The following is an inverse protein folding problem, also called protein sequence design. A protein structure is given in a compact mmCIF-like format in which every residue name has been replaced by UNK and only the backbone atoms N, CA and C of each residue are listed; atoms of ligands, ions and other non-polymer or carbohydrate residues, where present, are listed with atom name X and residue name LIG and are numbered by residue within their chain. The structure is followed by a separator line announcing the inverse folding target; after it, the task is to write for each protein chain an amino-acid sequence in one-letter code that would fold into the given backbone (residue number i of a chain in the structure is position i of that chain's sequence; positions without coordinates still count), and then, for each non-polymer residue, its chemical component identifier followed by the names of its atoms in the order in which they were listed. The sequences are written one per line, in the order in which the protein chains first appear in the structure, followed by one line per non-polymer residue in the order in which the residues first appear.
data_IF_716748220444
#
_entry.id   IF_716748220444
#
_cell.length_a   1.000
_cell.length_b   1.000
_cell.length_c   1.000
_cell.angle_alpha   90.00
_cell.angle_beta   90.00
_cell.angle_gamma   90.00
#
_symmetry.space_group_name_H-M   'P 1'
#
loop_
_entity.id
_entity.type
_entity.pdbx_description
1 polymer ?
#
# COMPACT_ATOMS: atom_id res chain seq x y z
N UNK A 1 2.24 1.25 52.77
CA UNK A 1 1.75 2.51 51.97
C UNK A 1 2.51 2.74 51.01
N UNK A 2 2.71 1.49 50.29
CA UNK A 2 3.27 1.60 48.78
C UNK A 2 2.68 2.58 47.62
N UNK A 3 3.55 3.37 46.66
CA UNK A 3 3.02 4.08 45.82
C UNK A 3 3.44 3.23 44.45
N UNK A 4 2.28 2.53 43.69
CA UNK A 4 2.59 2.44 42.34
C UNK A 4 2.57 3.26 41.19
N UNK A 5 3.15 3.77 40.84
CA UNK A 5 2.61 4.80 39.71
C UNK A 5 1.88 4.16 38.36
N UNK A 6 0.88 5.30 38.04
CA UNK A 6 0.30 5.15 36.71
C UNK A 6 0.72 4.74 35.28
N UNK A 7 0.17 3.37 34.81
CA UNK A 7 0.89 3.10 33.59
C UNK A 7 -0.48 3.85 32.51
N UNK A 8 0.54 4.72 31.72
CA UNK A 8 -0.27 5.46 30.84
C UNK A 8 -1.25 4.85 29.19
N UNK A 9 -2.22 4.67 29.13
CA UNK A 9 -2.75 3.68 28.09
C UNK A 9 -2.37 4.49 27.20
N UNK A 10 -2.17 4.08 25.67
CA UNK A 10 -2.35 3.99 24.16
C UNK A 10 -3.31 3.62 23.87
N UNK A 11 -4.44 4.19 24.16
CA UNK A 11 -5.99 4.10 23.44
C UNK A 11 -6.16 5.45 23.46
N UNK A 12 -5.89 6.24 22.32
CA UNK A 12 -6.59 7.63 21.69
C UNK A 12 -5.73 7.75 20.04
N UNK A 13 -6.45 7.01 19.31
CA UNK A 13 -6.34 8.68 17.69
C UNK A 13 -6.44 7.67 16.81
N UNK A 14 -7.99 7.80 16.02
CA UNK A 14 -8.74 7.82 15.18
C UNK A 14 -10.40 8.26 14.45
N UNK A 15 -10.69 9.41 15.11
CA UNK A 15 -11.34 10.56 14.88
C UNK A 15 -11.69 11.64 13.95
N UNK A 16 -12.15 11.49 12.61
CA UNK A 16 -12.48 12.77 11.51
C UNK A 16 -11.21 12.80 11.13
N UNK A 17 -11.42 13.22 9.69
CA UNK A 17 -11.94 14.61 9.01
C UNK A 17 -12.49 14.38 7.85
N UNK A 18 -14.05 14.62 7.69
CA UNK A 18 -14.34 14.92 6.60
C UNK A 18 -13.98 16.28 6.32
N UNK A 19 -13.53 16.46 4.93
CA UNK A 19 -13.59 17.41 4.27
C UNK A 19 -13.53 17.95 2.85
N UNK A 20 -14.90 17.92 2.58
CA UNK A 20 -15.27 18.92 1.30
C UNK A 20 -14.41 19.82 0.63
N UNK A 21 -14.73 19.79 -0.68
CA UNK A 21 -13.35 20.59 -1.08
C UNK A 21 -14.64 21.13 -2.67
N UNK A 22 -15.34 22.24 -2.18
CA UNK A 22 -15.19 23.27 -3.93
C UNK A 22 -14.70 23.93 -4.08
N UNK A 23 -15.43 24.58 -5.43
CA UNK A 23 -14.06 26.21 -5.59
C UNK A 23 -12.84 25.85 -6.25
N UNK A 24 -12.24 26.59 -7.45
CA UNK A 24 -13.10 27.81 -8.35
C UNK A 24 -12.32 28.11 -9.45
N UNK A 25 -13.27 28.86 -9.91
CA UNK A 25 -12.83 28.96 -11.54
C UNK A 25 -11.99 30.28 -11.21
N UNK A 26 -10.60 29.87 -12.65
CA UNK A 26 -9.40 31.04 -12.96
C UNK A 26 -9.02 31.16 -14.42
N UNK A 27 -9.79 32.23 -14.84
CA UNK A 27 -9.37 32.77 -16.37
C UNK A 27 -8.20 33.49 -15.80
N UNK A 28 -6.84 33.62 -16.36
CA UNK A 28 -6.50 34.60 -17.01
C UNK A 28 -5.14 34.16 -18.11
N UNK A 29 -5.38 35.03 -19.60
CA UNK A 29 -4.63 35.13 -20.14
C UNK A 29 -3.16 35.83 -19.60
N UNK A 30 -1.83 35.23 -20.26
CA UNK A 30 -0.99 35.90 -20.15
C UNK A 30 0.17 35.50 -21.68
N UNK A 31 -0.70 36.74 -22.37
CA UNK A 31 0.46 36.56 -23.49
C UNK A 31 1.96 36.84 -23.47
N UNK A 32 2.81 35.68 -23.90
CA UNK A 32 4.11 35.99 -23.85
C UNK A 32 4.69 36.58 -25.38
N UNK A 33 5.43 37.76 -25.01
CA UNK A 33 6.29 38.27 -26.30
C UNK A 33 7.02 37.11 -26.85
N UNK A 34 6.95 37.67 -28.47
CA UNK A 34 7.80 37.01 -29.57
C UNK A 34 8.93 38.45 -29.42
N UNK A 35 9.97 37.84 -28.81
CA UNK A 35 11.42 38.70 -29.06
C UNK A 35 12.65 37.65 -29.41
N UNK A 36 12.22 37.83 -30.27
CA UNK A 36 14.62 37.48 -30.99
C UNK A 36 15.54 37.21 -30.33
N UNK A 37 16.26 36.14 -29.73
CA UNK A 37 17.18 36.28 -29.64
C UNK A 37 18.38 35.50 -30.58
N UNK A 38 18.59 35.68 -31.65
CA UNK A 38 19.62 34.87 -32.62
C UNK A 38 20.96 35.05 -31.77
N UNK A 39 21.39 33.52 -30.82
CA UNK A 39 22.76 33.39 -30.89
C UNK A 39 23.00 32.07 -30.95
N UNK A 40 23.88 31.86 -32.21
CA UNK A 40 24.10 30.54 -32.67
C UNK A 40 25.19 30.26 -31.39
N UNK A 41 24.55 29.31 -30.90
CA UNK A 41 26.17 28.32 -30.30
C UNK A 41 25.33 26.99 -31.01
N UNK A 42 26.23 26.90 -32.04
CA UNK A 42 26.50 26.08 -32.95
C UNK A 42 27.60 24.86 -32.08
N UNK A 43 27.09 24.06 -30.72
CA UNK A 43 27.45 23.27 -30.09
C UNK A 43 27.65 22.12 -30.57
N UNK A 44 29.02 22.04 -31.55
CA UNK A 44 29.08 20.55 -31.45
C UNK A 44 28.57 19.55 -30.76
N UNK A 45 27.57 18.83 -31.70
CA UNK A 45 27.14 17.39 -30.69
C UNK A 45 27.66 16.76 -31.05
N UNK A 46 28.86 16.52 -30.01
CA UNK A 46 29.83 15.56 -30.24
C UNK A 46 28.64 14.21 -29.91
N UNK A 47 28.43 13.23 -31.00
CA UNK A 47 27.46 12.02 -30.23
C UNK A 47 28.77 11.20 -29.99
N UNK A 48 28.54 11.17 -28.82
CA UNK A 48 29.74 10.30 -27.83
C UNK A 48 28.79 8.86 -27.52
N UNK A 49 29.35 7.92 -28.42
CA UNK A 49 28.65 6.39 -27.82
C UNK A 49 29.29 6.16 -26.72
N UNK A 50 28.55 6.14 -25.90
CA UNK A 50 27.92 5.35 -24.75
C UNK A 50 28.95 3.97 -24.56
N UNK A 51 29.81 3.96 -23.28
CA UNK A 51 31.00 2.79 -23.35
C UNK A 51 30.00 1.67 -23.00
N UNK A 52 30.47 0.31 -22.87
CA UNK A 52 29.77 -0.60 -22.59
C UNK A 52 28.97 -0.73 -21.56
N UNK A 53 29.86 -0.70 -20.36
CA UNK A 53 29.37 -0.63 -18.72
C UNK A 53 28.21 0.51 -18.95
N UNK A 54 27.95 1.93 -19.63
CA UNK A 54 26.87 2.12 -19.72
C UNK A 54 25.77 2.09 -19.97
N UNK A 55 25.95 0.89 -21.32
CA UNK A 55 24.73 0.47 -22.15
C UNK A 55 24.33 -0.50 -21.10
N UNK A 56 25.35 -1.45 -20.55
CA UNK A 56 24.91 -2.50 -19.93
C UNK A 56 23.48 -1.91 -18.28
N UNK A 57 24.79 -0.78 -17.44
CA UNK A 57 23.65 -0.34 -16.45
C UNK A 57 22.14 0.22 -16.64
N UNK A 58 22.57 0.77 -18.25
CA UNK A 58 20.77 1.03 -18.71
C UNK A 58 20.14 0.42 -19.35
N UNK A 59 20.73 -0.68 -19.38
CA UNK A 59 19.55 -2.14 -19.51
C UNK A 59 19.07 -2.89 -18.74
N UNK A 60 20.08 -3.06 -17.67
CA UNK A 60 19.45 -3.35 -16.25
C UNK A 60 18.60 -2.62 -15.61
N UNK A 61 18.83 -1.18 -15.55
CA UNK A 61 17.94 -0.23 -14.88
C UNK A 61 16.51 -0.30 -15.65
N UNK A 62 16.73 -0.27 -17.15
CA UNK A 62 15.22 -0.51 -17.82
C UNK A 62 14.32 -2.21 -17.62
N UNK A 63 15.00 -2.74 -17.39
CA UNK A 63 14.82 -4.36 -17.24
C UNK A 63 14.08 -4.37 -15.44
N UNK A 64 14.93 -4.13 -15.09
CA UNK A 64 14.36 -3.16 -13.24
C UNK A 64 12.86 -2.56 -13.18
N UNK A 65 12.69 -1.12 -14.08
CA UNK A 65 11.67 -1.18 -14.10
C UNK A 65 10.83 -1.80 -15.01
N UNK A 66 10.83 -2.30 -15.97
CA UNK A 66 9.79 -3.16 -16.76
C UNK A 66 9.58 -4.17 -15.76
N UNK A 67 10.13 -5.04 -14.72
CA UNK A 67 9.84 -6.38 -13.65
C UNK A 67 9.29 -5.48 -12.63
N UNK A 68 9.55 -4.25 -11.83
CA UNK A 68 8.78 -3.95 -11.12
C UNK A 68 7.18 -3.31 -11.75
N UNK A 69 7.37 -2.58 -12.89
CA UNK A 69 6.05 -2.32 -13.47
C UNK A 69 5.09 -3.72 -13.24
N UNK A 70 5.76 -4.78 -14.03
CA UNK A 70 4.33 -6.14 -14.43
C UNK A 70 4.39 -6.70 -12.51
N UNK A 71 5.17 -6.69 -11.77
CA UNK A 71 5.33 -6.88 -10.63
C UNK A 71 3.67 -6.08 -10.03
N UNK A 72 3.56 -4.97 -9.91
CA UNK A 72 2.94 -4.10 -9.71
C UNK A 72 1.27 -4.51 -10.41
N UNK A 73 1.39 -4.64 -11.44
CA UNK A 73 0.41 -4.80 -12.60
C UNK A 73 -0.29 -6.54 -11.80
N UNK A 74 0.32 -7.36 -11.62
CA UNK A 74 0.02 -8.81 -11.31
C UNK A 74 -0.70 -8.47 -9.73
N UNK A 75 -0.03 -7.86 -8.86
CA UNK A 75 -0.37 -7.74 -7.44
C UNK A 75 -1.48 -7.03 -7.63
N UNK A 76 -2.19 -5.78 -8.42
CA UNK A 76 -3.14 -5.36 -8.36
C UNK A 76 -4.07 -5.82 -9.12
N UNK A 77 -4.07 -6.67 -10.55
CA UNK A 77 -5.02 -7.63 -10.17
C UNK A 77 -5.77 -8.51 -9.55
N UNK A 78 -4.76 -9.52 -8.85
CA UNK A 78 -4.44 -10.29 -7.40
C UNK A 78 -5.75 -9.34 -6.80
N UNK A 79 -5.04 -7.93 -6.19
CA UNK A 79 -5.82 -7.88 -4.98
C UNK A 79 -7.36 -7.21 -5.81
N UNK A 80 -7.47 -6.94 -7.00
CA UNK A 80 -9.42 -6.91 -7.55
C UNK A 80 -9.81 -8.40 -7.65
N UNK A 81 -8.94 -9.52 -7.90
CA UNK A 81 -10.13 -10.32 -7.89
C UNK A 81 -10.21 -11.07 -6.49
N UNK A 82 -9.24 -10.83 -5.55
CA UNK A 82 -9.53 -11.12 -4.14
C UNK A 82 -10.72 -10.44 -3.40
N UNK A 83 -10.73 -9.20 -4.11
CA UNK A 83 -11.93 -7.78 -3.53
C UNK A 83 -13.35 -8.63 -4.30
N UNK A 84 -13.54 -9.32 -5.24
CA UNK A 84 -14.67 -9.96 -5.59
C UNK A 84 -14.91 -11.48 -4.54
N UNK A 85 -13.90 -11.75 -4.33
CA UNK A 85 -14.53 -12.81 -2.82
C UNK A 85 -14.96 -12.23 -1.25
N UNK A 86 -14.81 -11.03 -1.68
CA UNK A 86 -15.61 -10.34 0.02
C UNK A 86 -16.99 -10.40 0.44
N UNK A 87 -17.67 -10.66 -0.42
CA UNK A 87 -18.83 -10.92 0.04
C UNK A 87 -18.75 -12.52 0.75
N UNK A 88 -18.41 -13.22 -0.02
CA UNK A 88 -18.11 -14.91 0.67
C UNK A 88 -17.97 -15.05 2.04
N UNK A 89 -16.76 -14.15 2.46
CA UNK A 89 -15.93 -13.72 3.92
C UNK A 89 -17.03 -13.05 4.71
N UNK A 90 -18.04 -12.45 4.39
CA UNK A 90 -18.75 -11.28 5.14
C UNK A 90 -20.03 -12.10 5.28
N UNK A 91 -20.39 -12.84 4.50
CA UNK A 91 -21.31 -14.03 4.70
C UNK A 91 -21.05 -14.66 5.91
N UNK A 92 -19.83 -15.58 5.63
CA UNK A 92 -19.26 -16.58 6.12
C UNK A 92 -17.91 -16.52 6.48
N UNK A 93 -17.74 -15.55 7.90
CA UNK A 93 -16.21 -15.18 8.35
C UNK A 93 -15.32 -16.03 8.85
N UNK A 94 -16.10 -17.48 9.48
CA UNK A 94 -15.31 -18.57 9.67
C UNK A 94 -14.61 -18.59 9.19
N UNK A 95 -14.67 -18.90 7.42
CA UNK A 95 -14.02 -19.75 6.20
C UNK A 95 -12.75 -18.83 6.10
N UNK A 96 -12.50 -17.98 6.69
CA UNK A 96 -11.52 -17.33 6.76
C UNK A 96 -10.40 -17.60 8.00
N UNK A 97 -10.87 -18.07 8.86
CA UNK A 97 -9.98 -18.90 9.78
C UNK A 97 -8.73 -20.64 9.04
N UNK A 98 -7.70 -20.17 9.56
CA UNK A 98 -7.28 -21.28 8.47
C UNK A 98 -6.19 -20.93 7.68
N UNK A 99 -6.59 -19.78 7.28
CA UNK A 99 -6.12 -19.45 5.85
C UNK A 99 -4.70 -18.47 6.19
N UNK A 100 -3.83 -18.75 5.07
CA UNK A 100 -2.36 -18.37 4.78
C UNK A 100 -3.06 -16.68 4.32
N UNK A 101 -2.39 -15.44 4.46
CA UNK A 101 -2.94 -14.20 4.76
C UNK A 101 -1.50 -13.70 4.03
N UNK A 102 -1.41 -12.48 3.12
CA UNK A 102 -0.40 -11.38 3.13
C UNK A 102 -1.01 -10.11 3.25
N UNK A 103 -0.74 -9.79 4.61
CA UNK A 103 -1.44 -8.65 5.30
C UNK A 103 -0.07 -6.90 4.92
N UNK A 104 -0.92 -6.16 4.31
CA UNK A 104 0.01 -4.58 4.35
C UNK A 104 0.06 -3.53 4.92
N UNK A 105 1.03 -4.17 5.94
CA UNK A 105 1.75 -3.18 6.76
C UNK A 105 2.30 -1.59 6.48
N UNK A 106 2.22 -0.59 6.73
CA UNK A 106 2.96 0.34 7.29
C UNK A 106 4.25 0.45 8.53
N UNK A 107 4.97 -0.17 8.22
CA UNK A 107 5.94 0.11 9.66
C UNK A 107 7.24 0.74 9.30
N UNK A 108 7.94 2.35 10.18
CA UNK A 108 8.90 2.51 9.80
C UNK A 108 9.13 3.78 8.47
N UNK A 109 8.08 3.27 7.90
CA UNK A 109 7.13 5.01 6.49
C UNK A 109 7.95 3.73 5.38
N UNK A 110 7.95 2.29 5.86
CA UNK A 110 7.94 1.61 4.86
C UNK A 110 7.07 0.49 4.51
N UNK A 111 5.88 0.54 3.36
CA UNK A 111 5.22 -0.27 2.83
C UNK A 111 5.39 -1.88 2.87
N UNK A 112 5.26 -2.64 3.66
CA UNK A 112 5.45 -4.13 3.39
C UNK A 112 4.30 -4.98 3.42
N UNK A 113 4.69 -6.24 2.88
CA UNK A 113 3.41 -7.03 2.85
C UNK A 113 4.49 -8.59 3.75
N UNK A 114 3.39 -8.60 5.02
CA UNK A 114 3.75 -9.39 5.75
C UNK A 114 2.81 -10.84 6.27
N UNK A 115 3.52 -12.28 5.78
CA UNK A 115 2.78 -13.62 5.75
C UNK A 115 2.30 -13.97 7.10
N UNK A 116 1.46 -13.78 7.02
CA UNK A 116 0.36 -14.77 8.65
C UNK A 116 -0.29 -15.43 8.30
N UNK A 117 -1.04 -16.36 9.21
CA UNK A 117 -1.56 -17.01 9.56
C UNK A 117 -3.24 -16.18 10.17
N UNK A 118 -4.51 -16.84 10.31
CA UNK A 118 -5.75 -16.69 10.59
C UNK A 118 -5.81 -17.71 11.89
N UNK A 119 -5.75 -17.47 13.02
CA UNK A 119 -5.69 -18.11 13.79
C UNK A 119 -7.65 -19.01 14.41
N UNK A 120 -7.98 -17.43 14.36
CA UNK A 120 -9.11 -17.54 15.51
C UNK A 120 -10.32 -16.25 14.84
N UNK A 121 -11.65 -16.04 15.02
CA UNK A 121 -12.28 -15.38 15.07
C UNK A 121 -11.89 -14.67 16.89
N UNK A 122 -11.56 -13.51 17.01
CA UNK A 122 -11.53 -12.75 18.08
C UNK A 122 -12.73 -12.17 18.10
N UNK A 123 -13.71 -11.64 17.72
CA UNK A 123 -14.89 -10.82 18.38
C UNK A 123 -15.73 -10.39 17.14
N UNK A 124 -17.21 -11.23 16.91
CA UNK A 124 -17.75 -11.05 15.85
C UNK A 124 -18.36 -9.31 16.21
N UNK A 125 -18.44 -8.98 15.05
CA UNK A 125 -19.53 -7.47 15.09
C UNK A 125 -20.77 -7.82 14.78
N UNK A 126 -21.54 -6.85 14.63
CA UNK A 126 -22.68 -6.71 14.32
C UNK A 126 -22.89 -5.98 12.55
N UNK A 127 -21.73 -5.38 12.17
CA UNK A 127 -20.94 -5.10 11.09
C UNK A 127 -20.16 -6.35 10.70
N UNK A 128 -20.16 -7.33 10.21
CA UNK A 128 -19.59 -8.33 9.62
C UNK A 128 -18.20 -8.20 9.38
N UNK A 129 -18.34 -6.64 8.39
CA UNK A 129 -16.19 -6.42 7.72
C UNK A 129 -15.79 -5.99 8.86
N UNK A 130 -15.91 -5.66 10.20
CA UNK A 130 -15.43 -4.81 11.12
C UNK A 130 -14.94 -6.22 12.50
N UNK A 131 -15.48 -7.66 12.06
CA UNK A 131 -15.48 -8.30 12.89
C UNK A 131 -13.78 -8.83 13.06
N UNK A 132 -13.33 -8.87 14.03
CA UNK A 132 -11.64 -8.75 14.56
C UNK A 132 -11.06 -10.22 14.61
N UNK A 133 -10.26 -10.34 14.06
CA UNK A 133 -9.76 -12.32 13.66
C UNK A 133 -8.24 -12.17 14.74
N UNK A 134 -7.72 -13.17 15.11
CA UNK A 134 -6.59 -13.42 15.85
C UNK A 134 -5.46 -13.76 14.59
N UNK A 135 -4.44 -13.19 14.32
CA UNK A 135 -3.49 -13.70 13.41
C UNK A 135 -1.81 -13.65 14.15
N UNK A 136 -1.46 -14.73 13.27
CA UNK A 136 0.18 -14.81 14.04
C UNK A 136 0.73 -14.95 12.55
N UNK A 137 1.29 -13.77 12.77
CA UNK A 137 3.16 -13.68 11.61
C UNK A 137 3.65 -14.79 11.68
N UNK A 138 4.40 -15.22 10.95
CA UNK A 138 5.32 -16.53 10.31
C UNK A 138 6.85 -15.70 10.56
N UNK A 139 6.73 -14.49 10.64
CA UNK A 139 8.56 -13.96 11.39
C UNK A 139 8.52 -13.62 12.93
N UNK A 140 7.21 -13.53 13.73
CA UNK A 140 7.22 -13.62 15.32
C UNK A 140 5.85 -14.96 15.68
N UNK A 141 6.41 -15.55 15.83
CA UNK A 141 4.90 -17.15 15.61
C UNK A 141 4.53 -17.13 17.01
N UNK A 142 5.59 -16.67 18.04
CA UNK A 142 5.21 -16.46 20.02
C UNK A 142 4.17 -15.42 20.21
N UNK A 143 3.65 -14.12 19.04
CA UNK A 143 3.24 -13.22 18.99
C UNK A 143 1.16 -13.49 18.33
N UNK A 144 0.58 -13.03 19.23
CA UNK A 144 -1.19 -13.23 19.03
C UNK A 144 -1.20 -11.37 18.38
N UNK A 145 -1.51 -11.38 17.54
CA UNK A 145 -2.06 -9.71 16.72
C UNK A 145 -3.49 -9.68 16.18
N UNK A 146 -4.32 -8.95 16.25
CA UNK A 146 -5.66 -8.82 16.23
C UNK A 146 -5.86 -7.32 14.88
N UNK A 147 -6.74 -8.12 14.10
CA UNK A 147 -6.96 -7.19 12.84
C UNK A 147 -8.40 -6.98 12.31
N UNK A 148 -8.94 -6.39 12.35
CA UNK A 148 -10.19 -6.44 10.70
C UNK A 148 -10.29 -6.76 9.76
N UNK A 149 -9.63 -7.79 10.00
CA UNK A 149 -9.36 -8.39 8.03
C UNK A 149 -10.00 -8.38 6.63
N UNK A 150 -11.45 -8.01 6.96
CA UNK A 150 -12.31 -8.34 6.33
C UNK A 150 -12.39 -6.65 5.67
N UNK A 151 -12.07 -5.65 6.53
CA UNK A 151 -12.08 -3.93 5.96
C UNK A 151 -10.31 -4.16 5.43
N UNK A 152 -9.80 -4.75 5.77
CA UNK A 152 -8.67 -5.04 4.95
C UNK A 152 -8.51 -5.30 3.14
N UNK A 153 -9.07 -6.30 3.60
CA UNK A 153 -9.23 -7.15 1.85
C UNK A 153 -10.29 -5.84 1.44
N UNK A 154 -11.14 -5.03 1.79
CA UNK A 154 -11.86 -4.73 1.01
C UNK A 154 -10.95 -3.16 0.69
N UNK A 155 -10.28 -2.93 1.96
CA UNK A 155 -9.34 -2.04 0.84
C UNK A 155 -8.41 -2.04 -0.16
N UNK A 156 -7.91 -3.71 -0.08
CA UNK A 156 -6.61 -4.26 -0.69
C UNK A 156 -5.30 -3.99 -0.08
N UNK A 157 -5.13 -4.28 1.02
CA UNK A 157 -4.10 -4.29 2.21
C UNK A 157 -4.32 -5.91 2.57
N UNK A 158 -5.30 -6.69 2.23
CA UNK A 158 -5.20 -8.38 2.73
C UNK A 158 -5.59 -9.08 1.34
N UNK A 159 -4.47 -10.34 1.07
CA UNK A 159 -4.30 -11.03 0.28
C UNK A 159 -4.55 -12.48 0.88
N UNK A 160 -5.35 -12.98 0.25
CA UNK A 160 -5.47 -14.41 0.63
C UNK A 160 -4.29 -15.23 -0.18
N UNK A 161 -3.79 -16.19 0.40
CA UNK A 161 -2.88 -17.09 -0.38
C UNK A 161 -3.99 -18.41 -0.52
N UNK A 162 -4.04 -18.90 -1.53
CA UNK A 162 -4.55 -20.38 -1.70
C UNK A 162 -3.83 -21.69 -1.38
#
# INVERSE_FOLDING_TARGET
MEHHPDGESCQDRARGLNRRFQNSSGKRNRRRSRSEHRRRVSSECAMSYKSEDQIQESLQSKKNILFSKLSGERLSRQIKQQKESLPYYVEKPKDLVGKIISQKCSENNTIQWFDAQVISIKKLKADTVKTEYNIRYDDCPDDVWFFPLLMDLKKGDLLIKS
#
